data_IF_663792453246
#
_entry.id   IF_663792453246
#
_cell.length_a   1.000
_cell.length_b   1.000
_cell.length_c   1.000
_cell.angle_alpha   90.00
_cell.angle_beta   90.00
_cell.angle_gamma   90.00
#
_symmetry.space_group_name_H-M   'P 1'
#
loop_
_entity.id
_entity.type
_entity.pdbx_description
1 polymer ?
#
# COMPACT_ATOMS: atom_id res chain seq x y z
N UNK A 1 -24.00 -8.36 3.42
CA UNK A 1 -25.15 -9.04 3.35
C UNK A 1 -25.73 -8.76 2.00
N UNK A 2 -25.31 -10.17 1.19
CA UNK A 2 -25.63 -10.56 -0.16
C UNK A 2 -27.13 -11.44 0.02
N UNK A 3 -28.31 -11.25 -0.58
CA UNK A 3 -29.25 -11.78 -1.09
C UNK A 3 -29.03 -13.02 -1.85
N UNK A 4 -29.28 -14.23 -1.40
CA UNK A 4 -29.22 -15.77 -1.78
C UNK A 4 -30.26 -16.01 -3.29
N UNK A 5 -31.53 -15.46 -3.00
CA UNK A 5 -32.36 -15.43 -3.88
C UNK A 5 -32.42 -14.11 -4.75
N UNK A 6 -33.71 -13.47 -5.51
CA UNK A 6 -34.23 -12.67 -5.94
C UNK A 6 -34.92 -12.27 -5.53
N UNK A 7 -36.00 -13.09 -4.83
CA UNK A 7 -36.95 -12.49 -3.83
C UNK A 7 -36.40 -11.73 -2.47
N UNK A 8 -35.43 -11.86 -1.98
CA UNK A 8 -34.88 -11.35 -1.14
C UNK A 8 -33.64 -9.77 -1.47
N UNK A 9 -33.87 -9.49 -2.45
CA UNK A 9 -33.35 -8.27 -3.32
C UNK A 9 -34.68 -7.58 -2.45
N UNK A 10 -33.71 -6.45 -1.41
CA UNK A 10 -33.97 -5.21 -1.20
C UNK A 10 -34.16 -3.84 -2.07
N UNK A 11 -33.52 -3.47 -2.84
CA UNK A 11 -32.83 -2.90 -3.63
C UNK A 11 -33.54 -3.64 -5.12
N UNK A 12 -34.74 -3.25 -5.74
CA UNK A 12 -34.79 -4.02 -7.39
C UNK A 12 -34.62 -3.07 -8.68
N UNK A 13 -34.79 -1.61 -8.53
CA UNK A 13 -34.73 -0.59 -9.30
C UNK A 13 -33.53 0.47 -9.04
N UNK A 14 -32.55 1.09 -9.74
CA UNK A 14 -31.57 2.12 -9.43
C UNK A 14 -32.22 3.60 -10.25
N UNK A 15 -33.56 3.73 -9.51
CA UNK A 15 -34.56 4.73 -10.04
C UNK A 15 -33.76 6.08 -9.90
N UNK A 16 -33.88 6.62 -8.43
CA UNK A 16 -32.93 7.83 -7.94
C UNK A 16 -32.01 7.77 -6.96
N UNK A 17 -30.85 8.43 -7.29
CA UNK A 17 -30.13 8.66 -5.83
C UNK A 17 -29.97 10.22 -5.67
N UNK A 18 -29.33 10.59 -4.55
CA UNK A 18 -29.32 11.75 -4.19
C UNK A 18 -27.57 11.37 -2.98
N UNK A 19 -26.86 11.77 -3.51
CA UNK A 19 -25.22 11.21 -3.21
C UNK A 19 -24.92 12.62 -2.16
N UNK A 20 -24.78 12.73 -1.23
CA UNK A 20 -23.70 14.07 -0.41
C UNK A 20 -22.29 13.69 -0.40
N UNK A 21 -21.89 14.88 -0.32
CA UNK A 21 -20.48 15.37 -0.61
C UNK A 21 -19.71 14.42 -2.04
N UNK A 22 -20.76 14.73 -2.98
CA UNK A 22 -20.99 13.95 -4.46
C UNK A 22 -19.05 14.01 -4.85
N UNK A 23 -18.88 15.27 -5.09
CA UNK A 23 -17.15 15.35 -5.40
C UNK A 23 -16.32 14.07 -5.12
N UNK A 24 -16.40 13.66 -3.39
CA UNK A 24 -15.58 12.86 -3.05
C UNK A 24 -16.08 11.83 -3.36
N UNK A 25 -17.16 11.40 -3.61
CA UNK A 25 -18.04 9.78 -4.01
C UNK A 25 -17.66 9.35 -5.38
N UNK A 26 -17.91 10.72 -6.47
CA UNK A 26 -17.94 10.34 -7.57
C UNK A 26 -17.10 10.88 -8.47
N UNK A 27 -16.00 11.71 -8.26
CA UNK A 27 -14.79 12.21 -8.68
C UNK A 27 -13.64 11.40 -8.13
N UNK A 28 -13.08 11.63 -6.55
CA UNK A 28 -12.12 11.32 -5.67
C UNK A 28 -11.96 9.48 -5.60
N UNK A 29 -13.15 9.11 -5.73
CA UNK A 29 -13.53 7.90 -5.11
C UNK A 29 -14.02 7.01 -6.28
N UNK A 30 -14.20 7.71 -7.30
CA UNK A 30 -14.70 7.40 -8.49
C UNK A 30 -14.37 5.88 -8.61
N UNK A 31 -13.15 5.33 -8.97
CA UNK A 31 -12.68 4.55 -9.35
C UNK A 31 -12.14 3.25 -8.01
N UNK A 32 -12.89 3.04 -7.05
CA UNK A 32 -12.65 2.52 -5.98
C UNK A 32 -13.44 1.43 -6.23
N UNK A 33 -12.89 0.23 -5.90
CA UNK A 33 -13.88 -0.86 -6.27
C UNK A 33 -14.88 -1.12 -5.21
N UNK A 34 -15.69 -1.20 -5.36
CA UNK A 34 -16.97 -1.98 -4.23
C UNK A 34 -17.06 -3.76 -4.99
N UNK A 35 -16.12 -4.39 -3.53
CA UNK A 35 -15.59 -5.91 -3.96
C UNK A 35 -17.00 -6.50 -2.75
N UNK A 36 -17.35 -7.43 -3.46
CA UNK A 36 -18.53 -8.74 -3.16
C UNK A 36 -17.40 -10.06 -3.08
N UNK A 37 -16.91 -10.07 -2.01
CA UNK A 37 -16.07 -11.93 -1.84
C UNK A 37 -17.11 -12.58 -0.67
N UNK A 38 -16.29 -13.79 -0.74
CA UNK A 38 -17.07 -14.36 0.52
C UNK A 38 -15.99 -15.71 0.70
N UNK A 39 -16.07 -16.48 1.76
CA UNK A 39 -15.31 -17.47 2.07
C UNK A 39 -15.44 -18.21 0.96
N UNK A 40 -14.41 -19.05 0.49
CA UNK A 40 -14.14 -20.44 -0.44
C UNK A 40 -14.07 -21.31 0.56
N UNK A 41 -15.52 -22.23 0.21
CA UNK A 41 -15.79 -23.58 1.31
C UNK A 41 -14.20 -24.46 0.97
N UNK A 42 -13.43 -24.65 2.80
CA UNK A 42 -12.83 -25.29 2.85
C UNK A 42 -12.61 -26.40 1.68
N UNK A 43 -11.60 -26.26 1.24
CA UNK A 43 -10.64 -27.27 0.75
C UNK A 43 -9.05 -27.44 1.04
N UNK A 44 -9.07 -28.42 1.59
CA UNK A 44 -7.77 -29.03 2.12
C UNK A 44 -6.97 -27.96 2.40
N UNK A 45 -5.84 -28.60 3.90
CA UNK A 45 -4.90 -27.61 5.04
C UNK A 45 -4.33 -26.72 3.94
N UNK A 46 -4.47 -25.32 5.00
CA UNK A 46 -3.91 -24.30 4.59
C UNK A 46 -2.31 -24.55 4.98
N UNK A 47 -1.58 -24.61 3.67
CA UNK A 47 0.10 -25.36 3.54
C UNK A 47 0.64 -23.98 4.36
N UNK A 48 0.74 -22.90 4.47
CA UNK A 48 1.07 -21.76 5.12
C UNK A 48 1.50 -21.78 6.61
N UNK A 49 1.10 -22.21 7.43
CA UNK A 49 1.96 -22.91 8.88
C UNK A 49 2.34 -24.08 8.70
N UNK A 50 2.22 -24.87 7.70
CA UNK A 50 3.31 -26.00 7.74
C UNK A 50 4.63 -25.81 7.03
N UNK A 51 4.03 -24.99 6.12
CA UNK A 51 5.68 -24.27 5.48
C UNK A 51 6.75 -22.99 5.98
N UNK A 52 5.35 -22.16 6.45
CA UNK A 52 6.25 -21.33 7.42
C UNK A 52 7.54 -21.56 7.95
N UNK A 53 8.24 -22.49 8.49
CA UNK A 53 9.53 -23.17 9.20
C UNK A 53 10.25 -22.82 7.97
N UNK A 54 9.77 -23.53 6.93
CA UNK A 54 11.06 -23.58 5.73
C UNK A 54 11.47 -22.47 5.16
N UNK A 55 10.47 -21.64 5.27
CA UNK A 55 10.33 -19.59 4.78
C UNK A 55 11.30 -19.22 5.58
N UNK A 56 11.11 -19.15 7.09
CA UNK A 56 12.01 -18.94 7.60
C UNK A 56 13.59 -18.89 7.67
N UNK A 57 13.79 -19.93 7.69
CA UNK A 57 15.04 -21.06 7.37
C UNK A 57 15.45 -19.92 5.78
N UNK A 58 14.95 -19.87 4.96
CA UNK A 58 15.66 -19.16 3.57
C UNK A 58 15.59 -17.86 3.99
N UNK A 59 14.76 -17.27 4.41
CA UNK A 59 14.61 -15.82 4.96
C UNK A 59 16.62 -15.32 5.76
N UNK A 60 16.43 -16.20 6.85
CA UNK A 60 17.61 -16.16 7.43
C UNK A 60 18.69 -16.48 7.10
N UNK A 61 18.82 -17.66 6.12
CA UNK A 61 20.07 -17.99 5.13
C UNK A 61 20.24 -16.71 3.82
N UNK A 62 19.17 -15.81 3.33
CA UNK A 62 19.36 -14.93 2.63
C UNK A 62 19.79 -13.76 3.46
N UNK A 63 19.43 -13.16 4.71
CA UNK A 63 19.37 -12.51 5.48
C UNK A 63 21.55 -12.53 5.98
N UNK A 64 21.75 -13.55 6.14
CA UNK A 64 23.43 -13.67 5.92
C UNK A 64 23.82 -13.53 5.13
N UNK A 65 23.65 -13.82 3.80
CA UNK A 65 24.29 -13.87 2.44
C UNK A 65 24.30 -12.45 1.78
N UNK A 66 22.95 -11.80 2.00
CA UNK A 66 23.03 -10.53 1.59
C UNK A 66 23.81 -9.40 2.47
N UNK A 67 23.74 -9.74 4.02
CA UNK A 67 25.00 -8.63 4.74
C UNK A 67 26.32 -9.14 4.09
N UNK A 68 27.09 -10.06 3.95
CA UNK A 68 28.20 -11.11 3.50
C UNK A 68 28.61 -10.55 2.10
N UNK A 69 28.01 -10.49 1.55
CA UNK A 69 27.69 -9.48 -0.06
C UNK A 69 28.30 -8.09 0.45
N UNK A 70 27.10 -7.35 1.34
CA UNK A 70 27.39 -5.98 1.66
C UNK A 70 28.61 -5.50 2.17
N UNK A 71 29.45 -6.19 2.78
CA UNK A 71 30.57 -6.06 3.40
C UNK A 71 31.52 -6.25 2.65
N UNK A 72 31.29 -7.56 1.72
CA UNK A 72 32.67 -7.63 0.62
C UNK A 72 32.45 -6.58 -0.21
N UNK A 73 31.21 -5.64 -0.77
CA UNK A 73 31.01 -5.04 -1.89
C UNK A 73 31.72 -3.36 -1.12
N UNK A 74 31.54 -3.25 0.19
CA UNK A 74 32.24 -1.98 0.65
C UNK A 74 33.56 -2.36 0.64
N UNK A 75 34.26 -3.17 1.06
CA UNK A 75 35.81 -3.12 1.13
C UNK A 75 36.12 -3.16 -0.46
N UNK A 76 35.75 -4.02 -1.47
CA UNK A 76 36.21 -4.08 -2.50
C UNK A 76 35.96 -3.12 -3.44
N UNK A 77 34.59 -2.27 -3.15
CA UNK A 77 34.35 -0.63 -4.08
C UNK A 77 35.61 0.49 -3.59
N UNK A 78 35.76 -0.10 -2.15
CA UNK A 78 36.98 1.20 -1.43
C UNK A 78 38.67 0.65 -2.23
N UNK A 79 38.39 -0.32 -2.69
CA UNK A 79 40.20 -0.53 -3.51
C UNK A 79 40.24 0.50 -4.44
N UNK A 80 41.45 0.64 -4.73
CA UNK A 80 42.20 1.06 -6.51
C UNK A 80 42.05 0.60 -7.59
N UNK A 81 42.24 -0.94 -7.29
CA UNK A 81 42.09 -1.71 -8.47
C UNK A 81 40.19 -1.90 -9.27
N UNK A 82 40.30 -1.35 -10.52
CA UNK A 82 39.47 -1.43 -11.10
C UNK A 82 38.15 -2.96 -11.40
N UNK A 83 39.47 -4.28 -11.26
CA UNK A 83 38.83 -5.51 -11.46
C UNK A 83 37.79 -5.91 -10.16
N UNK A 84 38.78 -5.01 -8.72
CA UNK A 84 38.07 -5.39 -7.61
C UNK A 84 36.98 -4.35 -7.04
N UNK A 85 36.83 -3.17 -7.91
CA UNK A 85 35.56 -2.27 -8.17
C UNK A 85 34.41 -3.27 -8.85
N UNK A 86 34.66 -3.35 -9.97
CA UNK A 86 33.46 -4.32 -10.29
C UNK A 86 33.15 -5.52 -9.69
N UNK A 87 34.03 -6.16 -9.39
CA UNK A 87 33.23 -7.69 -8.04
C UNK A 87 32.46 -7.10 -6.82
N UNK A 88 32.78 -5.82 -6.73
CA UNK A 88 32.38 -4.76 -5.65
C UNK A 88 30.84 -4.61 -5.97
N UNK A 89 31.00 -3.55 -6.98
CA UNK A 89 29.85 -3.75 -7.51
C UNK A 89 29.06 -4.87 -8.11
N UNK A 90 29.29 -5.94 -8.37
CA UNK A 90 28.21 -7.28 -8.48
C UNK A 90 28.10 -7.47 -7.47
N UNK A 91 28.84 -7.34 -6.10
CA UNK A 91 28.57 -7.99 -4.81
C UNK A 91 27.28 -6.77 -3.80
N UNK A 92 27.13 -5.70 -4.10
CA UNK A 92 26.03 -4.64 -4.01
C UNK A 92 25.29 -5.46 -4.27
N UNK A 93 25.08 -5.56 -6.53
CA UNK A 93 23.64 -5.77 -7.01
C UNK A 93 23.35 -7.15 -6.17
N UNK A 94 24.39 -8.29 -5.64
CA UNK A 94 23.56 -9.84 -4.83
C UNK A 94 23.08 -9.12 -4.18
N UNK A 95 23.47 -8.43 -2.76
CA UNK A 95 22.88 -7.52 -1.95
C UNK A 95 21.34 -7.21 -1.66
N UNK A 96 21.36 -6.42 -3.14
CA UNK A 96 20.03 -5.48 -3.35
C UNK A 96 19.07 -6.27 -3.94
N UNK A 97 19.35 -7.46 -4.89
CA UNK A 97 18.49 -8.53 -5.40
C UNK A 97 17.95 -9.35 -4.46
N UNK A 98 18.56 -9.63 -3.25
CA UNK A 98 18.67 -10.25 -2.11
C UNK A 98 17.68 -9.88 -1.57
N UNK A 99 17.98 -8.44 -0.83
CA UNK A 99 17.19 -7.70 0.68
C UNK A 99 17.03 -6.23 -0.26
N UNK A 100 16.60 -5.86 -1.09
CA UNK A 100 16.45 -4.24 -1.05
C UNK A 100 16.01 -3.01 -0.30
N UNK A 101 15.05 -3.60 0.96
CA UNK A 101 14.70 -3.04 2.27
C UNK A 101 15.99 -3.01 3.27
N UNK A 102 16.83 -3.21 3.13
CA UNK A 102 17.89 -3.61 4.03
C UNK A 102 18.32 -2.18 4.18
N UNK A 103 18.32 -1.61 6.10
CA UNK A 103 18.48 -0.57 6.23
C UNK A 103 20.26 -0.06 6.03
N UNK A 104 20.84 -0.78 6.55
CA UNK A 104 22.40 -0.86 5.80
C UNK A 104 22.89 -0.54 4.59
N UNK A 105 22.00 -1.62 3.85
CA UNK A 105 22.53 -1.37 2.18
C UNK A 105 21.39 -0.02 1.67
N UNK A 106 20.63 0.29 1.90
CA UNK A 106 20.06 1.80 1.25
C UNK A 106 20.67 3.47 2.15
N UNK A 107 21.27 2.97 3.05
CA UNK A 107 22.24 4.06 3.89
C UNK A 107 23.72 3.88 2.86
N UNK A 108 24.15 2.50 2.26
CA UNK A 108 25.25 3.17 1.44
C UNK A 108 24.90 3.30 0.27
N UNK A 109 23.47 2.88 -0.08
CA UNK A 109 23.44 3.19 -1.85
C UNK A 109 23.45 5.09 -1.57
N UNK A 110 23.17 5.58 -0.51
CA UNK A 110 22.92 6.71 -0.03
C UNK A 110 24.28 7.57 -0.64
N UNK A 111 25.20 6.89 -0.21
CA UNK A 111 26.88 7.46 -0.68
C UNK A 111 26.86 7.99 -1.97
N UNK A 112 27.61 8.91 -2.49
CA UNK A 112 28.05 9.26 -3.75
C UNK A 112 28.46 8.48 -4.76
N UNK A 113 28.31 8.17 -5.74
CA UNK A 113 28.37 7.48 -7.20
C UNK A 113 27.89 6.16 -6.59
N UNK A 114 27.80 5.53 -5.60
CA UNK A 114 27.35 4.09 -5.16
C UNK A 114 26.33 3.69 -5.55
N UNK A 115 25.15 3.90 -5.66
CA UNK A 115 23.97 4.01 -6.17
C UNK A 115 24.32 3.54 -7.79
N UNK A 116 24.87 5.18 -8.74
CA UNK A 116 24.86 5.06 -9.99
C UNK A 116 26.08 3.36 -10.45
N UNK A 117 27.00 3.52 -9.42
CA UNK A 117 27.48 2.11 -10.14
C UNK A 117 26.94 0.55 -10.01
N UNK A 118 25.81 0.97 -9.37
CA UNK A 118 25.22 -0.48 -8.68
C UNK A 118 24.25 -0.69 -10.44
N UNK A 119 23.67 0.72 -10.41
CA UNK A 119 22.76 0.70 -11.56
C UNK A 119 23.51 0.08 -12.80
N UNK A 120 24.81 0.71 -13.24
CA UNK A 120 25.32 0.49 -14.43
C UNK A 120 25.87 -1.09 -14.68
N UNK A 121 26.00 -1.79 -13.28
CA UNK A 121 26.13 -3.07 -13.04
C UNK A 121 25.16 -4.06 -13.46
N UNK A 122 23.97 -3.68 -13.02
CA UNK A 122 22.03 -3.80 -13.30
C UNK A 122 22.19 -3.90 -15.00
N UNK A 123 22.42 -2.98 -15.71
CA UNK A 123 22.69 -2.64 -16.63
C UNK A 123 23.42 -3.60 -17.77
N UNK A 124 24.40 -3.76 -17.31
CA UNK A 124 25.40 -4.81 -17.99
C UNK A 124 24.68 -6.32 -17.71
N UNK A 125 24.20 -6.64 -16.83
CA UNK A 125 23.72 -8.25 -16.49
C UNK A 125 21.88 -8.23 -17.06
N UNK A 126 21.12 -6.91 -17.42
CA UNK A 126 20.14 -6.90 -18.01
C UNK A 126 20.24 -6.44 -19.79
N UNK A 127 21.58 -7.00 -20.40
CA UNK A 127 22.01 -6.60 -21.98
C UNK A 127 21.30 -7.92 -22.41
N UNK A 128 20.91 -8.11 -23.27
CA UNK A 128 20.98 -9.28 -24.40
C UNK A 128 19.30 -10.18 -23.74
N UNK A 129 18.49 -9.46 -23.40
CA UNK A 129 17.10 -10.39 -22.68
C UNK A 129 17.35 -10.53 -21.38
N UNK A 130 18.19 -10.25 -20.96
CA UNK A 130 18.09 -10.71 -19.59
C UNK A 130 19.05 -12.01 -19.50
N UNK A 131 19.93 -12.55 -20.66
CA UNK A 131 20.50 -13.90 -20.80
C UNK A 131 21.39 -14.10 -19.60
N UNK A 132 22.63 -12.91 -19.11
CA UNK A 132 23.06 -12.90 -18.11
C UNK A 132 23.01 -12.92 -16.49
N UNK A 133 21.69 -12.23 -16.71
CA UNK A 133 21.36 -12.49 -15.32
C UNK A 133 20.88 -13.31 -14.05
N UNK A 134 21.41 -14.54 -14.76
CA UNK A 134 21.44 -15.87 -13.59
C UNK A 134 23.07 -15.84 -13.00
N UNK A 135 24.11 -15.45 -14.06
CA UNK A 135 25.24 -15.59 -13.19
C UNK A 135 25.49 -14.42 -11.87
N UNK A 136 24.18 -13.76 -11.93
CA UNK A 136 24.46 -12.52 -10.42
C UNK A 136 23.38 -13.31 -9.53
N UNK A 137 22.35 -13.94 -9.73
CA UNK A 137 21.33 -14.31 -9.20
C UNK A 137 21.37 -15.90 -8.40
N UNK A 138 21.90 -16.69 -9.32
CA UNK A 138 22.05 -17.70 -8.63
C UNK A 138 22.79 -18.55 -7.62
N UNK A 139 23.83 -17.73 -7.08
CA UNK A 139 24.26 -17.50 -5.82
C UNK A 139 23.13 -17.19 -4.54
N UNK A 140 21.92 -16.91 -4.88
CA UNK A 140 20.80 -16.23 -3.73
C UNK A 140 20.27 -17.43 -3.51
N UNK A 141 19.31 -17.51 -2.27
CA UNK A 141 18.82 -18.16 -1.92
C UNK A 141 16.83 -18.22 -2.97
N UNK A 142 16.94 -16.92 -3.21
CA UNK A 142 15.76 -15.94 -3.58
C UNK A 142 15.97 -14.62 -3.76
N UNK A 143 15.30 -14.18 -5.08
CA UNK A 143 15.79 -13.11 -5.80
C UNK A 143 14.21 -12.52 -5.74
N UNK A 144 14.01 -11.20 -5.57
CA UNK A 144 13.35 -10.06 -5.09
C UNK A 144 13.28 -9.14 -6.31
N UNK A 145 12.03 -9.20 -7.01
CA UNK A 145 11.80 -8.35 -8.34
C UNK A 145 11.21 -6.74 -7.79
N UNK A 146 11.24 -5.82 -6.38
CA UNK A 146 10.53 -4.87 -6.28
C UNK A 146 9.44 -4.35 -7.93
N UNK A 147 9.82 -4.01 -8.66
CA UNK A 147 9.23 -3.87 -9.73
C UNK A 147 8.42 -4.69 -10.37
N UNK A 148 8.33 -5.62 -10.14
CA UNK A 148 6.96 -7.03 -10.72
C UNK A 148 6.55 -7.45 -9.15
N UNK A 149 6.44 -6.51 -8.18
CA UNK A 149 5.71 -7.13 -6.75
C UNK A 149 6.21 -8.32 -6.77
N UNK A 150 7.07 -9.63 -6.89
CA UNK A 150 7.70 -10.42 -7.09
C UNK A 150 8.85 -11.12 -6.59
N UNK A 151 8.80 -12.25 -5.87
CA UNK A 151 9.91 -13.24 -5.62
C UNK A 151 10.05 -14.59 -5.53
N UNK A 152 11.34 -14.77 -6.40
CA UNK A 152 11.57 -15.86 -7.22
C UNK A 152 12.24 -16.83 -6.49
N UNK A 153 12.75 -18.41 -6.26
CA UNK A 153 13.37 -18.86 -5.66
C UNK A 153 14.35 -19.43 -6.78
N UNK A 154 15.32 -19.94 -6.26
CA UNK A 154 16.55 -20.13 -7.61
C UNK A 154 16.48 -21.55 -6.69
N UNK A 155 17.61 -22.51 -7.69
CA UNK A 155 17.64 -23.81 -7.20
C UNK A 155 18.56 -23.91 -5.90
N UNK A 156 19.35 -22.99 -5.52
CA UNK A 156 19.80 -23.00 -3.81
C UNK A 156 18.80 -22.74 -3.46
N UNK A 157 18.30 -22.19 -3.43
CA UNK A 157 16.93 -22.11 -2.68
C UNK A 157 16.06 -23.22 -2.54
N UNK A 158 16.06 -23.75 -3.49
CA UNK A 158 14.86 -25.19 -3.75
C UNK A 158 15.66 -26.32 -3.35
N UNK A 159 17.05 -26.19 -2.96
CA UNK A 159 17.99 -27.12 -2.89
C UNK A 159 18.01 -27.21 -0.87
N UNK A 160 17.97 -26.08 -0.26
CA UNK A 160 17.86 -26.07 0.91
C UNK A 160 16.43 -25.93 1.94
N UNK A 161 15.63 -26.09 1.22
CA UNK A 161 14.20 -26.55 1.87
C UNK A 161 13.65 -28.18 1.14
N UNK A 162 14.42 -28.37 0.25
CA UNK A 162 14.22 -30.03 -0.27
C UNK A 162 15.64 -30.93 0.86
N UNK A 163 16.56 -30.34 0.97
CA UNK A 163 17.90 -31.10 1.72
C UNK A 163 17.59 -32.20 2.60
N UNK A 164 16.49 -32.62 3.54
CA UNK A 164 16.07 -33.30 4.05
C UNK A 164 14.53 -34.03 3.65
N UNK A 165 14.30 -33.61 2.65
CA UNK A 165 13.08 -34.73 2.01
C UNK A 165 13.25 -35.60 0.84
N UNK A 166 12.40 -36.96 1.26
CA UNK A 166 12.62 -38.14 0.86
C UNK A 166 12.21 -37.94 -0.69
N UNK A 167 11.45 -36.49 -1.10
CA UNK A 167 11.03 -36.33 -2.38
C UNK A 167 11.95 -34.95 -3.00
N UNK A 168 13.31 -34.68 -3.91
CA UNK A 168 13.49 -33.94 -4.16
C UNK A 168 13.07 -32.94 -5.13
N UNK A 169 12.10 -33.64 -5.69
CA UNK A 169 11.14 -32.91 -6.70
C UNK A 169 9.90 -31.79 -5.76
N UNK A 170 9.87 -32.10 -4.86
CA UNK A 170 8.72 -31.36 -3.77
C UNK A 170 8.18 -30.19 -4.29
N UNK A 171 9.16 -29.21 -4.60
CA UNK A 171 8.95 -27.96 -5.12
C UNK A 171 9.59 -27.41 -6.30
N UNK A 172 9.43 -28.14 -7.09
CA UNK A 172 9.67 -28.25 -8.38
C UNK A 172 8.59 -28.52 -9.49
N UNK A 173 8.25 -27.59 -10.27
CA UNK A 173 6.76 -27.85 -10.87
C UNK A 173 7.34 -28.54 -12.30
N UNK A 174 6.72 -29.99 -12.47
CA UNK A 174 7.05 -30.78 -13.79
C UNK A 174 6.89 -29.84 -14.74
N UNK A 175 7.53 -30.21 -15.83
CA UNK A 175 6.94 -29.92 -17.40
C UNK A 175 5.54 -30.83 -17.95
N UNK A 176 4.36 -30.12 -17.27
CA UNK A 176 3.05 -30.63 -17.68
C UNK A 176 2.73 -31.05 -19.25
N UNK A 177 3.00 -30.30 -19.74
CA UNK A 177 3.18 -29.87 -21.60
C UNK A 177 3.32 -31.39 -22.00
N UNK A 178 5.09 -31.61 -21.55
CA UNK A 178 5.89 -32.67 -22.27
C UNK A 178 5.16 -33.72 -21.32
N UNK A 179 4.95 -34.09 -20.11
CA UNK A 179 4.40 -34.93 -19.82
C UNK A 179 3.16 -35.64 -20.88
N UNK A 180 2.40 -34.46 -20.46
CA UNK A 180 0.82 -35.11 -21.46
C UNK A 180 1.17 -35.35 -22.44
N UNK A 181 2.30 -35.01 -23.63
CA UNK A 181 2.61 -35.16 -24.97
C UNK A 181 3.10 -36.69 -24.85
N UNK A 182 3.98 -37.28 -24.17
CA UNK A 182 4.32 -38.11 -23.70
C UNK A 182 3.10 -39.42 -23.60
N UNK A 183 2.42 -38.80 -22.92
CA UNK A 183 1.42 -39.72 -22.35
C UNK A 183 0.64 -40.04 -23.65
N UNK A 184 0.20 -38.94 -24.43
CA UNK A 184 -0.87 -38.70 -25.52
C UNK A 184 0.34 -40.40 -27.01
N UNK A 185 1.45 -39.74 -27.07
CA UNK A 185 2.47 -40.43 -27.58
C UNK A 185 2.26 -42.12 -26.91
N UNK A 186 2.01 -42.91 -25.99
CA UNK A 186 1.83 -44.04 -25.23
C UNK A 186 0.98 -44.54 -25.68
N UNK A 187 1.32 -45.47 -27.02
CA UNK A 187 0.35 -46.96 -27.87
C UNK A 187 0.05 -48.06 -27.19
N UNK A 188 0.22 -48.19 -25.82
CA UNK A 188 0.51 -49.01 -25.16
C UNK A 188 -0.68 -49.26 -24.42
N UNK A 189 -1.22 -48.13 -23.98
CA UNK A 189 -2.46 -47.81 -22.87
C UNK A 189 -3.90 -47.67 -23.50
N UNK A 190 -4.64 -48.21 -22.72
CA UNK A 190 -5.98 -48.46 -22.83
C UNK A 190 -5.93 -47.04 -22.40
N UNK A 191 -7.66 -46.47 -23.11
CA UNK A 191 -8.13 -45.09 -22.85
C UNK A 191 -8.75 -44.65 -21.54
N UNK A 192 -8.54 -45.56 -20.77
CA UNK A 192 -9.31 -45.84 -19.25
C UNK A 192 -8.18 -45.48 -18.93
N UNK A 193 -6.98 -46.14 -18.98
CA UNK A 193 -5.63 -46.42 -18.11
C UNK A 193 -4.53 -44.74 -18.69
N UNK A 194 -4.75 -44.17 -19.59
CA UNK A 194 -4.24 -42.91 -20.06
C UNK A 194 -5.13 -42.16 -19.47
N UNK A 195 -6.86 -42.20 -19.20
CA UNK A 195 -7.37 -41.32 -18.66
C UNK A 195 -6.75 -41.11 -16.91
N UNK A 196 -6.74 -42.20 -16.49
CA UNK A 196 -6.14 -42.39 -15.06
C UNK A 196 -4.94 -41.75 -14.67
N UNK A 197 -3.88 -41.61 -15.49
CA UNK A 197 -2.24 -41.67 -15.48
C UNK A 197 -2.34 -40.03 -15.88
N UNK A 198 -3.57 -39.36 -17.00
CA UNK A 198 -3.76 -37.97 -17.25
C UNK A 198 -4.21 -37.20 -15.74
N UNK A 199 -5.30 -37.85 -15.14
CA UNK A 199 -6.13 -36.94 -13.76
C UNK A 199 -4.97 -37.13 -12.78
N UNK A 200 -3.61 -38.28 -12.81
CA UNK A 200 -3.01 -38.42 -11.82
C UNK A 200 -1.71 -37.24 -11.68
N UNK A 201 -1.37 -37.16 -12.88
CA UNK A 201 -0.36 -36.03 -13.15
C UNK A 201 -0.87 -34.42 -13.00
N UNK A 202 -2.38 -34.50 -13.76
CA UNK A 202 -2.88 -32.95 -13.55
C UNK A 202 -2.82 -33.01 -11.50
N UNK A 203 -3.18 -33.89 -10.89
CA UNK A 203 -3.64 -33.88 -9.58
C UNK A 203 -2.31 -33.58 -8.60
N UNK A 204 -0.93 -34.49 -9.24
CA UNK A 204 0.81 -34.12 -8.49
C UNK A 204 0.66 -32.39 -8.76
N UNK A 205 0.44 -32.44 -10.11
CA UNK A 205 0.71 -30.96 -10.50
C UNK A 205 -0.10 -30.14 -9.90
N UNK A 206 -1.14 -29.88 -9.58
CA UNK A 206 -2.34 -28.99 -8.76
C UNK A 206 -1.37 -28.84 -7.23
N UNK A 207 -1.33 -30.02 -6.72
CA UNK A 207 -0.34 -30.25 -5.37
C UNK A 207 0.90 -29.77 -5.20
N UNK A 208 1.70 -29.61 -6.30
CA UNK A 208 2.92 -28.91 -6.18
C UNK A 208 2.75 -27.53 -6.97
N UNK A 209 2.31 -27.22 -7.74
CA UNK A 209 2.01 -25.69 -8.57
C UNK A 209 1.41 -25.14 -6.86
N UNK A 210 0.31 -25.40 -5.79
CA UNK A 210 0.24 -24.86 -4.66
C UNK A 210 1.04 -24.94 -3.42
N UNK A 211 2.06 -25.81 -3.40
CA UNK A 211 3.24 -25.50 -2.48
C UNK A 211 4.05 -24.52 -2.78
N UNK A 212 4.08 -24.04 -3.78
CA UNK A 212 5.22 -23.31 -4.84
C UNK A 212 4.66 -21.73 -4.56
N UNK A 213 3.35 -22.17 -5.00
CA UNK A 213 2.64 -20.78 -4.98
C UNK A 213 2.39 -19.74 -3.12
N UNK A 214 2.34 -21.45 -2.24
CA UNK A 214 2.76 -20.74 -0.88
C UNK A 214 3.68 -20.14 -0.66
N UNK A 215 4.76 -20.82 -0.91
CA UNK A 215 6.03 -20.48 -0.51
C UNK A 215 6.15 -18.59 -1.27
N UNK A 216 5.92 -18.97 -2.25
CA UNK A 216 6.49 -17.50 -3.05
C UNK A 216 5.31 -16.03 -2.30
N UNK A 217 4.47 -16.64 -1.46
CA UNK A 217 3.49 -15.74 -0.64
C UNK A 217 3.96 -15.65 0.34
N UNK A 218 4.81 -16.80 1.18
CA UNK A 218 5.32 -16.85 2.24
C UNK A 218 6.54 -15.83 2.08
N UNK A 219 7.39 -16.21 1.55
CA UNK A 219 8.96 -15.05 1.14
C UNK A 219 8.47 -13.77 0.65
N UNK A 220 7.59 -13.63 -0.27
CA UNK A 220 6.52 -12.19 -0.22
C UNK A 220 6.58 -11.44 0.87
N UNK A 221 5.32 -12.32 1.43
CA UNK A 221 4.79 -11.55 3.06
C UNK A 221 6.16 -11.28 4.09
N UNK A 222 7.59 -12.25 4.12
CA UNK A 222 9.03 -12.25 4.78
C UNK A 222 9.56 -10.60 4.09
N UNK A 223 9.14 -10.81 2.97
CA UNK A 223 10.53 -9.58 2.66
C UNK A 223 10.37 -8.47 1.85
N UNK A 224 8.81 -8.52 1.47
CA UNK A 224 8.10 -7.32 1.28
C UNK A 224 6.87 -6.41 2.46
N UNK A 225 6.41 -7.10 2.80
CA UNK A 225 5.46 -6.53 4.16
C UNK A 225 6.01 -6.30 5.49
N UNK A 226 6.02 -4.94 5.79
CA UNK A 226 6.48 -4.90 7.62
C UNK A 226 5.53 -4.34 7.99
N UNK A 227 5.14 -4.92 9.26
CA UNK A 227 4.09 -4.79 10.12
C UNK A 227 4.19 -2.85 10.87
N UNK A 228 3.18 -2.55 10.78
CA UNK A 228 3.30 -0.95 11.13
C UNK A 228 3.47 -0.26 9.89
N UNK A 229 4.10 -0.85 9.01
CA UNK A 229 3.52 -0.16 7.63
C UNK A 229 2.90 -0.40 6.46
N UNK A 230 2.98 -1.61 5.94
CA UNK A 230 1.98 -2.27 4.88
C UNK A 230 0.77 -2.78 6.11
N UNK A 231 0.93 -3.42 7.09
CA UNK A 231 -0.29 -3.75 7.53
C UNK A 231 -0.39 -3.59 9.25
N UNK A 232 -1.09 -3.82 9.96
CA UNK A 232 -1.12 -3.61 10.96
C UNK A 232 -1.63 -4.94 11.73
N UNK A 233 -1.41 -5.41 13.03
CA UNK A 233 -2.19 -6.30 13.76
C UNK A 233 -2.99 -5.84 15.05
N UNK A 234 -4.50 -5.86 15.09
CA UNK A 234 -5.20 -5.70 15.77
C UNK A 234 -6.06 -6.43 16.18
N UNK A 235 -6.31 -7.38 17.44
CA UNK A 235 -7.60 -7.88 17.75
C UNK A 235 -7.62 -9.57 16.98
N UNK A 236 -5.81 -10.04 16.93
CA UNK A 236 -5.86 -10.71 16.49
C UNK A 236 -5.86 -11.10 15.15
N UNK A 237 -6.15 -10.17 14.40
CA UNK A 237 -6.32 -10.00 12.86
C UNK A 237 -5.51 -9.33 11.89
N UNK A 238 -4.94 -9.96 10.86
CA UNK A 238 -4.33 -8.25 9.96
C UNK A 238 -4.92 -7.77 9.50
N UNK A 239 -4.92 -6.57 9.54
CA UNK A 239 -5.60 -5.46 9.18
C UNK A 239 -4.53 -4.48 8.04
N UNK A 240 -4.98 -4.24 6.67
CA UNK A 240 -4.15 -3.51 5.45
C UNK A 240 -4.25 -2.00 6.39
N UNK A 241 -2.98 -1.51 5.88
CA UNK A 241 -2.73 -0.16 6.05
C UNK A 241 -2.34 0.69 4.74
N UNK A 242 -3.73 1.42 4.02
CA UNK A 242 -2.67 2.47 3.30
C UNK A 242 -2.05 3.18 3.16
N UNK A 243 -0.58 2.79 2.42
CA UNK A 243 0.43 3.37 2.79
C UNK A 243 0.37 5.12 1.82
N UNK A 244 -0.76 5.26 1.84
CA UNK A 244 -0.52 7.11 1.31
C UNK A 244 -1.13 8.03 2.10
N UNK A 245 -2.63 7.40 3.07
CA UNK A 245 -3.05 8.03 3.82
C UNK A 245 -2.92 7.30 5.32
N UNK A 246 -2.62 6.19 5.27
CA UNK A 246 -1.97 5.41 6.78
C UNK A 246 -3.51 4.60 7.42
N UNK A 247 -4.33 4.76 6.70
CA UNK A 247 -5.85 4.61 6.97
C UNK A 247 -6.07 3.22 6.93
N UNK A 248 -6.38 2.35 8.49
CA UNK A 248 -6.50 1.05 7.99
C UNK A 248 -7.73 0.83 7.32
N UNK A 249 -7.41 -0.24 6.17
CA UNK A 249 -8.75 -0.66 5.35
C UNK A 249 -9.39 -1.62 5.65
N UNK A 250 -10.69 -1.12 6.32
CA UNK A 250 -11.69 -2.39 7.36
C UNK A 250 -12.18 -2.83 5.54
N UNK A 251 -12.29 -4.61 5.98
CA UNK A 251 -12.52 -5.79 5.37
C UNK A 251 -11.68 -5.52 4.15
N UNK A 252 -10.55 -5.04 4.19
CA UNK A 252 -10.09 -5.32 2.74
C UNK A 252 -9.08 -6.65 3.27
N UNK A 253 -8.70 -7.36 2.30
CA UNK A 253 -7.65 -8.76 2.34
C UNK A 253 -6.58 -8.25 1.35
N UNK A 254 -5.62 -8.69 0.88
CA UNK A 254 -4.26 -8.85 0.05
C UNK A 254 -5.25 -10.67 -0.91
N UNK A 255 -4.92 -10.20 -1.75
CA UNK A 255 -5.37 -11.19 -2.98
C UNK A 255 -4.13 -12.71 -2.65
N UNK A 256 -4.87 -13.52 -3.35
CA UNK A 256 -3.47 -14.84 -4.21
C UNK A 256 -2.89 -15.28 -2.99
N UNK A 257 -3.46 -14.98 -1.57
CA UNK A 257 -2.80 -15.97 -0.52
C UNK A 257 -1.96 -15.22 -0.32
N UNK A 258 -1.79 -14.00 -0.38
CA UNK A 258 -0.56 -13.32 0.35
C UNK A 258 -1.67 -12.49 2.16
N UNK A 259 -2.32 -12.59 1.89
CA UNK A 259 -2.39 -11.82 3.28
C UNK A 259 -2.93 -13.63 4.25
N UNK A 260 -3.21 -14.31 3.92
CA UNK A 260 -2.87 -15.68 4.72
C UNK A 260 -1.54 -16.04 4.89
N UNK A 261 -0.40 -15.70 4.30
CA UNK A 261 0.50 -15.31 4.29
C UNK A 261 1.23 -14.70 5.23
N UNK A 262 0.39 -13.17 5.17
CA UNK A 262 1.03 -12.32 6.36
C UNK A 262 0.28 -13.04 7.91
N UNK A 263 -0.37 -13.38 8.26
CA UNK A 263 -1.63 -13.86 9.09
C UNK A 263 -0.22 -14.75 9.58
N UNK A 264 -0.34 -15.80 8.71
CA UNK A 264 0.87 -17.04 9.19
C UNK A 264 2.05 -16.33 9.65
N UNK A 265 2.48 -15.57 9.24
CA UNK A 265 4.24 -14.55 9.48
C UNK A 265 3.90 -14.28 10.96
N UNK A 266 2.51 -13.45 11.38
CA UNK A 266 2.41 -12.46 12.73
C UNK A 266 2.19 -14.07 13.16
N UNK A 267 1.56 -15.23 13.20
CA UNK A 267 1.15 -16.06 14.11
C UNK A 267 -0.34 -15.94 14.82
N UNK A 268 -1.00 -15.54 13.74
CA UNK A 268 -2.42 -15.18 14.26
C UNK A 268 -2.88 -16.59 13.17
N UNK A 269 -4.34 -16.37 13.18
CA UNK A 269 -5.14 -17.45 12.97
C UNK A 269 -5.28 -16.97 11.54
N UNK A 270 -5.04 -18.06 11.09
CA UNK A 270 -5.12 -18.03 9.34
C UNK A 270 -7.03 -18.49 8.99
N UNK A 271 -7.13 -17.24 8.23
CA UNK A 271 -8.67 -17.07 8.00
C UNK A 271 -9.00 -17.90 6.75
N UNK A 272 -9.61 -18.46 5.75
CA UNK A 272 -10.33 -18.83 4.83
C UNK A 272 -9.97 -18.22 3.50
N UNK A 273 -9.44 -18.51 2.33
CA UNK A 273 -9.58 -17.49 1.35
C UNK A 273 -10.64 -17.03 0.71
N UNK A 274 -10.70 -15.61 -0.11
CA UNK A 274 -11.93 -15.34 -0.15
C UNK A 274 -11.74 -15.03 -1.66
N UNK A 275 -13.14 -15.41 -2.43
CA UNK A 275 -13.30 -15.56 -3.92
C UNK A 275 -13.94 -14.12 -3.61
N UNK A 276 -13.44 -13.37 -4.93
CA UNK A 276 -14.24 -12.19 -5.37
C UNK A 276 -15.36 -12.57 -6.46
N UNK A 277 -16.57 -12.40 -5.57
CA UNK A 277 -18.27 -13.06 -6.57
C UNK A 277 -17.97 -11.77 -7.45
N UNK A 278 -18.16 -10.61 -7.39
CA UNK A 278 -18.49 -9.33 -8.20
C UNK A 278 -17.75 -7.94 -7.82
N UNK A 279 -17.30 -7.13 -8.78
CA UNK A 279 -16.53 -5.73 -8.20
C UNK A 279 -17.44 -4.93 -9.46
N UNK A 280 -17.67 -3.45 -8.75
CA UNK A 280 -17.71 -2.66 -9.57
C UNK A 280 -17.46 -1.48 -9.10
N UNK A 281 -16.94 -0.20 -9.38
CA UNK A 281 -16.67 1.00 -9.10
C UNK A 281 -17.47 1.64 -8.73
N UNK A 282 -17.40 2.89 -8.03
CA UNK A 282 -18.52 3.72 -7.57
C UNK A 282 -18.80 4.31 -8.62
N UNK A 283 -18.28 4.59 -9.62
CA UNK A 283 -18.49 5.36 -10.85
C UNK A 283 -19.36 4.37 -11.71
N UNK A 284 -19.50 2.93 -11.73
CA UNK A 284 -20.01 2.18 -13.08
C UNK A 284 -21.44 2.13 -11.89
N UNK A 285 -21.26 1.79 -10.70
CA UNK A 285 -22.60 1.84 -9.38
C UNK A 285 -23.78 3.18 -9.68
N UNK A 286 -23.03 4.40 -9.53
CA UNK A 286 -23.48 5.02 -9.89
C UNK A 286 -24.47 5.47 -10.94
N UNK A 287 -23.87 5.37 -12.20
CA UNK A 287 -23.80 5.41 -13.32
C UNK A 287 -25.13 4.32 -13.51
N UNK A 288 -25.87 3.61 -12.88
CA UNK A 288 -26.85 2.54 -13.22
C UNK A 288 -28.34 3.24 -12.39
N UNK A 289 -28.04 4.40 -12.03
CA UNK A 289 -29.44 5.07 -11.78
C UNK A 289 -29.99 5.84 -12.89
N UNK A 290 -31.31 5.91 -13.19
CA UNK A 290 -31.92 6.37 -13.81
C UNK A 290 -31.67 8.05 -13.69
N UNK A 291 -32.08 8.63 -12.66
CA UNK A 291 -31.78 9.89 -12.24
C UNK A 291 -30.83 10.39 -10.79
N UNK A 292 -29.56 10.79 -10.66
CA UNK A 292 -28.68 11.08 -10.06
C UNK A 292 -28.71 13.05 -9.78
N UNK A 293 -28.55 13.17 -8.42
CA UNK A 293 -28.18 14.08 -8.01
C UNK A 293 -27.06 14.27 -6.80
N UNK A 294 -26.73 15.40 -6.02
CA UNK A 294 -25.89 15.32 -5.27
C UNK A 294 -25.49 17.00 -4.59
N UNK A 295 -24.50 16.90 -3.84
CA UNK A 295 -24.34 18.44 -2.84
C UNK A 295 -23.11 18.29 -2.77
N UNK A 296 -22.46 19.30 -2.76
CA UNK A 296 -21.17 19.48 -1.68
C UNK A 296 -20.69 20.92 -1.98
N UNK A 297 -19.67 21.76 -1.23
CA UNK A 297 -19.18 22.90 -0.92
C UNK A 297 -18.24 22.86 -2.03
N UNK A 298 -18.31 21.97 -2.58
CA UNK A 298 -16.80 22.12 -3.66
C UNK A 298 -16.79 21.64 -5.45
N UNK A 299 -18.23 21.58 -5.87
CA UNK A 299 -18.33 21.19 -6.57
C UNK A 299 -18.03 21.69 -8.30
N UNK A 300 -17.79 23.40 -8.34
CA UNK A 300 -17.63 24.29 -9.22
C UNK A 300 -16.32 24.29 -10.09
N UNK A 301 -14.89 23.53 -9.27
CA UNK A 301 -13.74 23.64 -10.24
C UNK A 301 -14.04 22.19 -11.19
N UNK A 302 -14.98 21.09 -10.12
CA UNK A 302 -14.78 19.38 -11.39
C UNK A 302 -16.55 19.60 -12.15
N UNK A 303 -17.11 20.72 -12.75
CA UNK A 303 -18.10 20.89 -13.34
C UNK A 303 -17.83 20.08 -14.50
N UNK A 304 -16.58 20.23 -15.06
CA UNK A 304 -16.40 19.41 -16.34
C UNK A 304 -16.75 18.20 -16.42
N UNK A 305 -15.64 17.49 -15.04
CA UNK A 305 -15.30 16.19 -15.30
C UNK A 305 -17.09 15.46 -14.67
N UNK A 306 -18.18 16.26 -14.05
CA UNK A 306 -19.68 16.03 -13.59
C UNK A 306 -20.41 15.91 -15.01
N UNK A 307 -20.24 16.48 -15.65
CA UNK A 307 -20.71 17.00 -17.06
C UNK A 307 -20.66 15.58 -18.03
N UNK A 308 -19.03 15.59 -18.19
CA UNK A 308 -18.55 15.00 -19.16
C UNK A 308 -18.91 12.82 -18.89
N UNK A 309 -18.72 12.77 -17.44
CA UNK A 309 -19.14 11.21 -16.83
C UNK A 309 -20.58 10.62 -16.34
N UNK A 310 -21.12 12.10 -16.14
CA UNK A 310 -22.14 11.37 -14.84
C UNK A 310 -23.76 12.25 -16.23
N UNK A 311 -23.14 13.21 -16.49
CA UNK A 311 -24.01 14.48 -17.30
C UNK A 311 -24.92 14.95 -16.40
N UNK A 312 -24.58 15.76 -15.07
CA UNK A 312 -25.05 16.23 -14.30
C UNK A 312 -24.32 17.83 -14.71
N UNK A 313 -25.51 18.33 -14.05
CA UNK A 313 -24.99 20.51 -14.47
C UNK A 313 -24.69 20.72 -13.02
N UNK A 314 -23.66 21.24 -12.85
CA UNK A 314 -23.18 21.85 -11.62
C UNK A 314 -23.77 23.62 -11.24
N UNK A 315 -24.92 23.62 -10.18
CA UNK A 315 -25.80 24.76 -10.04
C UNK A 315 -25.07 25.23 -8.67
N UNK A 316 -24.73 26.86 -8.35
CA UNK A 316 -23.67 27.13 -7.28
C UNK A 316 -24.63 28.07 -6.53
N UNK A 317 -25.07 27.46 -6.03
CA UNK A 317 -26.25 28.36 -4.77
C UNK A 317 -25.45 29.55 -4.04
N UNK A 318 -25.83 30.59 -3.87
CA UNK A 318 -25.43 31.63 -3.09
C UNK A 318 -25.51 31.02 -2.18
N UNK A 319 -24.37 31.72 -1.04
CA UNK A 319 -24.80 31.84 0.12
C UNK A 319 -25.63 32.47 1.35
N UNK A 320 -26.44 32.06 2.03
CA UNK A 320 -27.52 33.16 2.68
C UNK A 320 -26.98 34.19 3.46
N UNK A 321 -25.69 34.18 3.97
CA UNK A 321 -25.23 35.37 4.50
C UNK A 321 -23.46 35.23 3.54
N UNK A 322 -23.41 36.95 3.85
CA UNK A 322 -21.92 37.43 2.82
C UNK A 322 -20.86 36.64 3.76
N UNK A 323 -20.09 36.03 3.01
CA UNK A 323 -18.36 35.37 3.15
C UNK A 323 -17.76 35.70 3.83
N UNK A 324 -17.69 35.89 5.27
CA UNK A 324 -16.47 36.64 6.27
C UNK A 324 -15.38 36.23 6.13
N UNK A 325 -15.06 34.99 5.35
CA UNK A 325 -13.39 34.15 5.01
C UNK A 325 -12.47 35.41 4.52
N UNK A 326 -11.21 35.32 4.76
CA UNK A 326 -10.09 36.65 4.22
C UNK A 326 -9.30 35.08 3.85
N UNK A 327 -9.03 35.11 2.27
CA UNK A 327 -7.94 34.12 1.61
C UNK A 327 -7.30 35.15 1.60
N UNK A 328 -6.26 34.47 2.01
CA UNK A 328 -4.48 35.51 1.82
C UNK A 328 -3.91 34.89 0.78
N UNK A 329 -3.47 35.84 -0.19
CA UNK A 329 -1.91 35.15 -0.70
C UNK A 329 -0.61 33.62 -0.29
N UNK A 330 -0.84 33.43 -1.19
CA UNK A 330 0.54 32.16 -1.24
C UNK A 330 1.74 33.05 -0.63
N UNK A 331 2.60 32.59 0.13
CA UNK A 331 3.68 32.85 0.65
C UNK A 331 4.53 31.39 0.22
N UNK A 332 5.57 31.88 -1.51
CA UNK A 332 6.62 31.34 -1.69
C UNK A 332 7.71 31.56 -0.96
N UNK A 333 8.66 30.25 -0.67
CA UNK A 333 9.91 29.94 0.03
C UNK A 333 11.05 29.23 -0.96
N UNK A 334 12.07 29.64 -0.80
CA UNK A 334 13.21 28.46 -1.55
C UNK A 334 13.52 27.47 -1.35
N UNK A 335 12.90 27.26 0.02
CA UNK A 335 13.60 25.52 0.74
C UNK A 335 12.37 25.36 1.94
N UNK A 336 12.13 24.15 1.83
CA UNK A 336 11.00 23.68 2.49
C UNK A 336 11.49 24.03 4.28
N UNK A 337 12.93 23.89 4.51
CA UNK A 337 13.06 24.50 6.08
C UNK A 337 12.87 25.67 6.56
N UNK A 338 12.85 26.67 5.25
CA UNK A 338 12.10 28.49 5.53
C UNK A 338 11.06 28.40 5.48
N UNK A 339 10.10 27.62 4.49
CA UNK A 339 8.54 27.22 5.22
C UNK A 339 8.34 27.13 6.04
N UNK A 340 8.77 25.82 6.34
CA UNK A 340 7.86 25.44 7.86
C UNK A 340 8.41 25.85 9.42
N UNK A 341 9.53 27.09 9.03
CA UNK A 341 9.73 27.56 10.18
C UNK A 341 9.21 29.16 10.21
N UNK A 342 8.80 29.53 9.11
CA UNK A 342 7.53 30.47 8.62
C UNK A 342 6.11 29.89 9.12
N UNK A 343 5.90 28.74 8.91
CA UNK A 343 4.60 28.29 9.69
C UNK A 343 4.49 28.44 10.68
N UNK A 344 5.37 27.56 11.36
CA UNK A 344 5.70 27.70 13.02
C UNK A 344 5.89 29.18 13.50
N UNK A 345 6.41 30.18 13.29
CA UNK A 345 6.26 31.42 13.25
C UNK A 345 4.99 32.27 13.79
N UNK A 346 4.10 31.51 12.07
CA UNK A 346 2.97 32.40 12.15
C UNK A 346 1.47 31.62 12.92
N UNK A 347 1.85 30.20 13.64
CA UNK A 347 1.28 29.81 14.41
C UNK A 347 1.48 30.44 15.81
N UNK A 348 2.64 30.20 16.32
CA UNK A 348 3.08 31.59 17.11
C UNK A 348 2.10 32.68 17.65
N UNK A 349 2.13 33.40 16.54
CA UNK A 349 1.66 34.43 16.59
C UNK A 349 -0.10 34.98 16.87
N UNK A 350 -0.47 33.52 16.26
CA UNK A 350 -2.34 33.61 16.10
C UNK A 350 -2.62 33.08 17.50
N UNK A 351 -1.30 31.90 17.85
CA UNK A 351 -2.40 31.15 19.11
C UNK A 351 -1.82 32.59 20.47
N UNK A 352 -1.27 33.63 20.71
CA UNK A 352 -0.56 34.45 21.35
C UNK A 352 -1.90 35.69 21.22
N UNK A 353 -2.34 35.69 19.74
CA UNK A 353 -3.54 36.28 19.69
C UNK A 353 -4.83 35.82 20.07
N UNK A 354 -4.91 34.67 20.49
CA UNK A 354 -6.02 33.52 21.51
C UNK A 354 -6.87 33.08 20.08
N UNK A 355 -6.25 33.23 18.95
CA UNK A 355 -7.14 32.14 17.78
C UNK A 355 -6.57 31.11 17.53
N UNK A 356 -7.80 30.30 17.54
CA UNK A 356 -7.16 28.54 17.24
C UNK A 356 -6.81 28.81 15.69
N UNK A 357 -6.38 27.49 15.90
CA UNK A 357 -5.24 27.17 14.39
C UNK A 357 -5.29 25.75 13.73
N UNK A 358 -5.93 25.80 12.53
CA UNK A 358 -5.79 24.46 12.28
C UNK A 358 -4.66 24.70 10.81
N UNK A 359 -3.93 23.60 10.86
CA UNK A 359 -2.67 23.56 10.05
C UNK A 359 -3.04 21.97 8.97
N UNK A 360 -3.28 22.62 7.74
CA UNK A 360 -3.67 21.58 6.60
C UNK A 360 -2.11 21.21 6.07
N UNK A 361 -1.95 19.81 6.35
CA UNK A 361 -0.57 18.68 5.65
C UNK A 361 -1.33 17.86 4.54
N UNK A 362 -0.48 17.52 3.57
CA UNK A 362 -0.42 16.50 2.75
C UNK A 362 -0.42 15.28 2.64
N UNK A 363 0.45 14.74 4.00
CA UNK A 363 1.04 13.42 4.63
C UNK A 363 1.56 13.31 5.79
N UNK A 364 1.11 12.13 6.06
CA UNK A 364 1.25 11.95 7.50
C UNK A 364 2.29 12.14 8.43
N UNK A 365 3.46 11.91 7.09
CA UNK A 365 4.77 12.40 7.49
C UNK A 365 4.88 13.64 7.84
N UNK A 366 5.00 14.93 7.09
CA UNK A 366 4.46 16.07 7.55
C UNK A 366 4.05 16.50 8.47
N UNK A 367 2.35 16.07 8.80
CA UNK A 367 2.40 15.86 10.30
C UNK A 367 2.68 16.07 11.33
N UNK A 368 3.27 14.37 11.48
CA UNK A 368 4.25 14.00 12.57
C UNK A 368 6.08 15.04 12.74
N UNK A 369 6.35 15.94 11.60
CA UNK A 369 7.41 16.39 11.10
C UNK A 369 6.84 17.75 12.08
N UNK A 370 5.74 18.46 11.81
CA UNK A 370 5.41 19.52 12.12
C UNK A 370 5.28 19.14 13.72
N UNK A 371 4.59 18.53 14.37
CA UNK A 371 4.06 17.50 15.39
C UNK A 371 5.71 18.08 16.45
N UNK A 372 6.84 17.16 15.89
CA UNK A 372 7.99 17.61 16.52
C UNK A 372 8.46 18.65 16.07
N UNK A 373 8.47 19.15 15.84
CA UNK A 373 8.82 20.44 15.57
C UNK A 373 7.99 21.55 16.74
N UNK A 374 6.70 22.00 16.58
CA UNK A 374 6.48 22.40 17.46
C UNK A 374 6.48 21.52 18.76
N UNK A 375 6.54 20.68 19.26
CA UNK A 375 7.08 20.31 20.54
C UNK A 375 8.66 20.28 21.14
N UNK A 376 9.12 20.88 20.02
CA UNK A 376 10.11 21.16 20.03
C UNK A 376 10.44 23.00 20.65
N UNK A 377 8.87 23.44 20.28
CA UNK A 377 8.94 24.53 20.60
C UNK A 377 7.94 25.01 21.96
N UNK A 378 7.60 24.03 22.62
CA UNK A 378 6.96 23.69 23.74
C UNK A 378 5.15 24.40 23.35
N UNK A 379 4.81 24.29 21.99
CA UNK A 379 3.40 24.80 21.67
C UNK A 379 2.89 23.43 21.61
N UNK A 380 1.28 23.52 22.85
CA UNK A 380 0.44 22.60 23.01
C UNK A 380 -0.11 22.47 21.35
N UNK A 381 -0.67 21.41 20.80
CA UNK A 381 -1.17 20.84 19.71
C UNK A 381 -1.55 19.71 19.50
N UNK A 382 -2.70 19.16 18.72
CA UNK A 382 -2.96 17.59 18.78
C UNK A 382 -2.91 17.59 17.27
N UNK A 383 -3.14 16.25 17.25
CA UNK A 383 -2.62 15.94 15.35
C UNK A 383 -3.88 14.77 15.16
N UNK A 384 -4.46 15.52 14.02
CA UNK A 384 -5.15 14.42 13.24
C UNK A 384 -4.87 14.05 11.86
N UNK A 385 -5.11 12.81 12.23
CA UNK A 385 -4.44 11.88 10.66
C UNK A 385 -4.61 10.33 10.93
N UNK A 386 -4.78 9.88 10.06
CA UNK A 386 -5.46 8.19 9.95
C UNK A 386 -5.10 7.44 11.16
N UNK A 387 -3.63 7.59 11.44
CA UNK A 387 -3.23 6.86 13.08
C UNK A 387 -4.25 7.02 13.90
N UNK A 388 -4.98 7.95 14.26
CA UNK A 388 -5.78 8.45 15.21
C UNK A 388 -7.42 8.81 15.56
N UNK A 389 -7.92 7.56 15.00
CA UNK A 389 -9.40 7.70 14.53
C UNK A 389 -10.55 7.67 15.66
N UNK A 390 -9.92 7.14 16.55
CA UNK A 390 -10.60 7.20 17.87
C UNK A 390 -11.21 7.83 18.83
N UNK A 391 -10.11 9.18 18.46
CA UNK A 391 -9.75 10.22 19.33
C UNK A 391 -10.13 11.27 18.13
N UNK A 392 -10.58 11.24 17.47
CA UNK A 392 -10.92 12.24 15.97
C UNK A 392 -12.38 13.21 16.76
N UNK A 393 -12.93 13.17 16.95
CA UNK A 393 -14.76 13.37 17.22
C UNK A 393 -14.19 14.93 18.99
N UNK A 394 -13.42 13.88 19.60
CA UNK A 394 -12.46 14.68 20.90
C UNK A 394 -11.28 15.67 20.60
N UNK A 395 -10.97 15.59 19.34
CA UNK A 395 -9.70 16.58 18.81
C UNK A 395 -10.27 17.88 18.02
N UNK A 396 -11.67 17.40 17.28
CA UNK A 396 -12.26 18.18 16.29
C UNK A 396 -13.02 19.06 17.37
N UNK A 397 -13.89 18.73 17.92
CA UNK A 397 -14.62 19.59 19.64
C UNK A 397 -13.70 20.34 20.25
N UNK A 398 -12.37 20.20 20.10
CA UNK A 398 -11.44 20.80 20.51
C UNK A 398 -10.76 22.11 19.61
N UNK A 399 -11.22 22.01 18.83
CA UNK A 399 -9.59 22.54 17.75
C UNK A 399 -10.96 24.01 17.58
N UNK A 400 -11.59 24.16 17.57
CA UNK A 400 -12.30 25.76 17.75
C UNK A 400 -12.07 26.76 19.27
N UNK A 401 -11.26 25.90 20.37
CA UNK A 401 -10.89 26.97 21.24
C UNK A 401 -9.92 27.77 21.35
N UNK A 402 -9.65 28.38 22.16
CA UNK A 402 -8.76 29.53 22.04
C UNK A 402 -7.47 29.11 22.40
N UNK A 403 -6.72 29.61 21.18
CA UNK A 403 -4.77 29.13 21.46
C UNK A 403 -4.71 27.32 21.22
N UNK A 404 -5.89 27.02 20.53
CA UNK A 404 -5.64 25.43 20.27
C UNK A 404 -4.96 25.39 18.84
N UNK A 405 -4.00 24.25 18.15
CA UNK A 405 -3.05 23.91 17.37
C UNK A 405 -3.69 22.66 17.11
N UNK A 406 -4.12 22.31 15.57
CA UNK A 406 -4.28 21.25 15.15
C UNK A 406 -3.61 20.96 13.86
N UNK A 407 -3.35 19.76 13.81
CA UNK A 407 -2.48 19.56 12.22
C UNK A 407 -3.14 18.46 11.99
N UNK A 408 -3.64 19.26 10.62
CA UNK A 408 -4.50 17.89 10.15
C UNK A 408 -4.18 17.49 8.84
N UNK A 409 -4.19 16.41 8.13
CA UNK A 409 -4.19 15.61 7.04
C UNK A 409 -5.62 15.80 6.46
N UNK A 410 -4.90 15.76 5.03
CA UNK A 410 -5.87 16.22 4.04
C UNK A 410 -7.36 15.47 3.89
N UNK A 411 -7.63 14.24 4.55
CA UNK A 411 -8.65 13.31 4.63
C UNK A 411 -9.44 13.36 6.04
N UNK A 412 -8.59 13.87 6.93
CA UNK A 412 -9.31 13.95 8.47
C UNK A 412 -9.96 14.94 8.84
N UNK A 413 -11.00 14.58 9.75
CA UNK A 413 -12.40 15.61 9.99
C UNK A 413 -12.55 16.15 8.68
N UNK A 414 -13.36 16.08 7.83
CA UNK A 414 -14.03 15.77 6.78
C UNK A 414 -15.52 15.87 7.35
N UNK A 415 -16.26 16.68 6.62
CA UNK A 415 -17.63 16.38 7.46
C UNK A 415 -17.78 16.95 8.99
N UNK A 416 -16.35 17.22 9.34
CA UNK A 416 -17.30 17.44 10.88
C UNK A 416 -17.04 19.10 11.16
N UNK A 417 -17.99 19.71 12.09
CA UNK A 417 -18.18 20.57 11.75
C UNK A 417 -17.29 21.58 13.79
N UNK A 418 -16.38 22.80 12.80
CA UNK A 418 -15.42 23.44 14.12
C UNK A 418 -16.48 24.25 14.69
N UNK A 419 -16.65 24.26 16.11
CA UNK A 419 -18.12 25.16 16.19
C UNK A 419 -16.32 26.24 17.38
N UNK A 420 -16.81 27.71 16.42
CA UNK A 420 -15.92 28.47 17.52
C UNK A 420 -17.01 29.39 18.62
N UNK A 421 -16.37 29.30 19.59
CA UNK A 421 -16.79 30.46 20.18
C UNK A 421 -17.31 31.81 19.93
N UNK A 422 -17.72 32.42 21.21
CA UNK A 422 -18.19 34.00 20.67
C UNK A 422 -16.70 34.81 20.66
N UNK A 423 -16.28 34.30 21.61
CA UNK A 423 -14.52 35.07 22.26
C UNK A 423 -13.41 34.76 20.57
N UNK A 424 -13.54 33.87 20.26
CA UNK A 424 -12.66 33.40 19.39
C UNK A 424 -13.14 33.67 17.91
N UNK A 425 -14.72 34.06 17.76
CA UNK A 425 -15.10 35.21 16.41
C UNK A 425 -14.92 36.44 16.82
N UNK A 426 -14.82 36.82 17.95
CA UNK A 426 -14.21 38.39 18.65
C UNK A 426 -12.62 38.41 17.81
N UNK A 427 -12.11 37.68 18.37
CA UNK A 427 -10.16 37.56 18.41
C UNK A 427 -10.25 37.08 16.89
N UNK A 428 -11.04 36.84 15.11
CA UNK A 428 -10.95 37.04 14.04
C UNK A 428 -10.69 35.41 13.70
N UNK A 429 -11.63 34.73 14.46
CA UNK A 429 -12.09 33.72 14.30
C UNK A 429 -11.15 32.30 14.07
N UNK A 430 -11.38 31.30 13.40
CA UNK A 430 -10.60 29.97 13.29
C UNK A 430 -9.87 30.23 12.23
N UNK A 431 -7.81 30.31 12.45
CA UNK A 431 -7.35 30.67 11.27
C UNK A 431 -6.51 29.42 10.56
N UNK A 432 -6.53 29.40 9.31
CA UNK A 432 -6.35 27.72 8.70
C UNK A 432 -5.09 28.24 7.71
N UNK A 433 -3.81 27.71 8.21
CA UNK A 433 -2.91 27.36 7.39
C UNK A 433 -2.49 26.11 6.84
N UNK A 434 -2.77 26.45 5.21
CA UNK A 434 -1.98 24.98 4.35
C UNK A 434 -0.78 25.12 4.27
N UNK A 435 -0.04 23.90 4.41
CA UNK A 435 1.41 23.76 3.86
C UNK A 435 2.16 23.80 2.82
N UNK A 436 0.67 23.00 1.82
CA UNK A 436 1.06 23.03 0.24
C UNK A 436 -0.06 23.30 -0.17
N UNK A 437 -0.23 23.81 -1.52
CA UNK A 437 -0.88 23.38 -2.51
C UNK A 437 -1.11 21.72 -2.81
N UNK A 438 -2.39 21.25 -3.34
CA UNK A 438 -2.85 20.14 -4.01
C UNK A 438 -3.58 20.29 -5.14
N UNK A 439 -3.32 19.20 -6.12
CA UNK A 439 -3.72 19.09 -7.71
C UNK A 439 -5.05 19.10 -7.33
N UNK A 440 -5.96 18.49 -6.49
CA UNK A 440 -6.93 18.59 -6.12
C UNK A 440 -7.77 19.71 -4.80
N UNK A 441 -8.63 20.08 -5.23
CA UNK A 441 -9.55 21.42 -4.84
C UNK A 441 -9.81 21.25 -3.43
N UNK A 442 -10.60 20.06 -3.26
CA UNK A 442 -10.97 19.18 -2.19
C UNK A 442 -9.75 19.43 -0.92
N UNK A 443 -8.42 18.79 -1.41
CA UNK A 443 -7.60 19.00 -0.12
C UNK A 443 -6.95 20.43 0.05
N UNK A 444 -7.13 20.89 -0.59
CA UNK A 444 -6.51 22.67 -0.45
C UNK A 444 -7.69 23.42 0.02
N UNK A 445 -8.76 23.15 -0.30
CA UNK A 445 -10.05 24.24 0.54
C UNK A 445 -10.39 23.46 1.39
N UNK A 446 -10.26 24.09 2.98
CA UNK A 446 -11.05 23.39 4.21
C UNK A 446 -12.29 24.04 4.56
N UNK A 447 -13.16 22.86 3.88
CA UNK A 447 -14.86 23.02 3.91
C UNK A 447 -15.30 23.48 5.55
#
# INVERSE_FOLDING_TARGET
NMAISPKDLVQRQHNYAIVDEVDSVLIDDARTPLIISGPIPKGEEQLFEQLRPLVERLVEAQKKLATQYLADAKRLIASSDKKEQEEGFLALFRSHKALPKNKALIKYLSEQGIKAGMLKTEEIYMEQNNKRMHEATDPLYFVIEEKLNSVDLTDKGVDLITGNSEDPTLFVLPDIAAQLSELENETQLTDEERLAKKDELLTNYAIKSERVHTINQLLKAYTMFEINDEYVVLDGQVKIVDEQTGRIMEGRRYSDGLHQAIEAKENVKVEAATQTFATITLQNYFRMYHKLSGMTGTAETEAGEFWDIYKLDVVVIPTNRPISRKDMNDRVYKTKREKYKAVIEEIEQLVQAGRPVLVGTTSVEISEMLSKMLSMRKIEHSVLNAKLHQKEADIVAKAGLSGTVTIATNMAGRGTDIKLSPEVKAAGGLAIIGTERHDCLLYTSPS
#
